data_IF_125279403141
#
_entry.id   IF_125279403141
#
_cell.length_a   1.000
_cell.length_b   1.000
_cell.length_c   1.000
_cell.angle_alpha   90.00
_cell.angle_beta   90.00
_cell.angle_gamma   90.00
#
_symmetry.space_group_name_H-M   'P 1'
#
loop_
_entity.id
_entity.type
_entity.pdbx_description
1 polymer ?
#
# COMPACT_ATOMS: atom_id res chain seq x y z
N UNK A 1 -5.61 -16.00 8.87
CA UNK A 1 -4.90 -16.11 10.73
C UNK A 1 -4.42 -17.48 10.98
N UNK A 2 -3.19 -17.57 11.72
CA UNK A 2 -2.27 -18.91 12.06
C UNK A 2 -2.40 -19.28 13.28
N UNK A 3 -3.19 -20.83 13.53
CA UNK A 3 -3.52 -21.26 15.16
C UNK A 3 -3.20 -22.37 14.89
N UNK A 4 -1.33 -21.98 15.18
CA UNK A 4 -0.19 -22.81 15.24
C UNK A 4 0.82 -23.17 13.90
N UNK A 5 0.51 -24.17 13.88
CA UNK A 5 1.16 -24.80 12.09
C UNK A 5 -0.21 -24.54 11.08
N UNK A 6 -1.52 -24.31 11.39
CA UNK A 6 -2.30 -24.52 10.42
C UNK A 6 -2.88 -23.02 9.73
N UNK A 7 -3.33 -22.68 8.54
CA UNK A 7 -3.81 -21.69 8.14
C UNK A 7 -5.05 -21.77 8.24
N UNK A 8 -5.94 -21.16 8.99
CA UNK A 8 -7.34 -21.30 9.06
C UNK A 8 -8.21 -19.88 8.42
N UNK A 9 -9.23 -19.92 7.85
CA UNK A 9 -9.48 -18.98 7.07
C UNK A 9 -10.06 -17.84 8.50
N UNK A 10 -10.64 -16.66 8.99
CA UNK A 10 -11.11 -15.70 9.78
C UNK A 10 -12.61 -16.01 9.92
N UNK A 11 -13.24 -16.82 8.65
CA UNK A 11 -14.49 -17.26 9.11
C UNK A 11 -14.91 -18.72 10.08
N UNK A 12 -13.77 -19.83 9.93
CA UNK A 12 -13.86 -20.80 10.72
C UNK A 12 -12.79 -20.59 12.26
N UNK A 13 -12.97 -19.32 13.13
CA UNK A 13 -11.79 -18.94 14.04
C UNK A 13 -12.99 -18.35 14.44
N UNK A 14 -12.92 -18.55 16.00
CA UNK A 14 -14.10 -17.75 16.96
C UNK A 14 -13.53 -17.62 17.73
N UNK A 15 -13.99 -16.07 18.35
CA UNK A 15 -13.12 -15.34 19.60
C UNK A 15 -13.16 -16.19 20.91
N UNK A 16 -12.14 -16.69 21.49
CA UNK A 16 -12.06 -17.14 22.83
C UNK A 16 -10.87 -16.69 23.89
N UNK A 17 -11.57 -16.93 24.87
CA UNK A 17 -10.49 -16.13 26.09
C UNK A 17 -9.35 -17.88 26.73
N UNK A 18 -9.76 -18.57 26.03
CA UNK A 18 -8.86 -19.69 26.20
C UNK A 18 -7.26 -19.15 25.75
N UNK A 19 -6.23 -19.84 26.90
CA UNK A 19 -4.52 -19.15 26.40
C UNK A 19 -4.44 -20.36 25.35
N UNK A 20 -3.69 -18.89 24.71
CA UNK A 20 -3.00 -19.06 22.72
C UNK A 20 -4.10 -19.10 21.87
N UNK A 21 -5.51 -18.59 22.61
CA UNK A 21 -6.15 -18.32 21.72
C UNK A 21 -6.59 -16.97 21.22
N UNK A 22 -7.15 -16.40 20.04
CA UNK A 22 -7.33 -14.73 19.79
C UNK A 22 -8.96 -14.51 20.55
N UNK A 23 -8.09 -13.24 20.88
CA UNK A 23 -9.34 -12.69 21.92
C UNK A 23 -10.70 -12.07 21.13
N UNK A 24 -9.91 -11.51 20.08
CA UNK A 24 -10.36 -10.61 18.49
C UNK A 24 -10.17 -11.19 17.13
N UNK A 25 -11.31 -11.58 16.71
CA UNK A 25 -11.01 -11.93 15.53
C UNK A 25 -11.35 -11.30 13.94
N UNK A 26 -10.83 -10.55 13.05
CA UNK A 26 -11.16 -10.16 11.98
C UNK A 26 -12.36 -10.62 11.12
N UNK A 27 -13.42 -10.20 10.79
CA UNK A 27 -14.16 -11.05 9.94
C UNK A 27 -13.86 -10.43 8.36
N UNK A 28 -14.13 -9.42 8.29
CA UNK A 28 -14.27 -8.42 6.68
C UNK A 28 -13.58 -7.39 7.24
N UNK A 29 -12.98 -6.85 5.93
CA UNK A 29 -12.16 -5.74 5.79
C UNK A 29 -12.12 -4.85 4.56
N UNK A 30 -13.45 -4.01 4.84
CA UNK A 30 -13.58 -2.94 3.44
C UNK A 30 -12.27 -2.08 3.19
N UNK A 31 -11.60 -1.69 2.05
CA UNK A 31 -10.59 -0.61 1.49
C UNK A 31 -11.25 0.33 -0.05
N UNK A 32 -11.36 1.56 0.74
CA UNK A 32 -11.55 2.45 -0.63
C UNK A 32 -10.27 3.78 -1.05
N UNK A 33 -9.47 3.49 -1.52
CA UNK A 33 -8.41 4.71 -2.05
C UNK A 33 -9.03 5.46 -3.26
N UNK A 34 -9.15 6.56 -2.92
CA UNK A 34 -9.09 7.77 -4.10
C UNK A 34 -7.47 8.07 -4.12
N UNK A 35 -7.22 7.89 -5.39
CA UNK A 35 -5.08 8.17 -5.69
C UNK A 35 -5.59 9.75 -6.80
N UNK A 36 -4.71 10.66 -6.49
CA UNK A 36 -4.32 12.07 -7.38
C UNK A 36 -3.09 12.25 -7.39
N UNK A 37 -3.03 12.41 -8.73
CA UNK A 37 -1.26 12.47 -9.32
C UNK A 37 -1.10 13.54 -10.63
N UNK A 38 -0.09 14.51 -10.37
CA UNK A 38 0.29 15.35 -11.67
C UNK A 38 1.91 15.10 -11.90
N UNK A 39 2.16 14.91 -12.84
CA UNK A 39 3.33 14.21 -14.03
C UNK A 39 3.66 15.79 -14.68
N UNK A 40 4.58 15.93 -15.00
CA UNK A 40 5.48 16.69 -15.72
C UNK A 40 6.99 16.28 -16.42
N UNK A 41 6.67 16.28 -17.74
CA UNK A 41 8.41 16.39 -18.45
C UNK A 41 8.57 17.54 -18.55
N UNK A 42 9.76 17.44 -17.86
CA UNK A 42 11.11 18.61 -17.91
C UNK A 42 11.71 18.25 -19.19
N UNK A 43 11.92 17.23 -19.92
CA UNK A 43 12.73 16.85 -20.93
C UNK A 43 12.28 15.78 -21.96
N UNK A 44 12.07 15.35 -23.39
CA UNK A 44 11.97 14.25 -24.06
C UNK A 44 12.33 13.11 -23.61
N UNK A 45 13.18 13.01 -22.30
CA UNK A 45 13.48 11.90 -21.47
C UNK A 45 13.26 11.60 -20.17
N UNK A 46 13.32 12.71 -19.18
CA UNK A 46 12.83 13.17 -18.18
C UNK A 46 11.54 13.52 -17.58
N UNK A 47 10.89 12.78 -16.92
CA UNK A 47 9.51 13.01 -16.30
C UNK A 47 9.37 12.83 -14.66
N UNK A 48 9.02 13.82 -14.09
CA UNK A 48 8.60 13.38 -12.79
C UNK A 48 7.05 13.87 -12.53
N UNK A 49 6.77 12.98 -11.39
CA UNK A 49 4.87 12.97 -11.44
C UNK A 49 5.03 12.78 -9.48
N UNK A 50 4.08 13.59 -9.01
CA UNK A 50 4.05 13.44 -7.31
C UNK A 50 2.50 12.66 -7.38
N UNK A 51 2.25 11.69 -6.24
CA UNK A 51 1.26 10.83 -6.31
C UNK A 51 0.57 11.04 -4.80
N UNK A 52 -0.27 11.55 -4.78
CA UNK A 52 -1.12 11.28 -3.12
C UNK A 52 -2.50 10.48 -2.76
N UNK A 53 -2.79 9.72 -1.72
CA UNK A 53 -4.47 9.15 -2.05
C UNK A 53 -4.48 9.54 -0.64
N UNK A 54 -6.18 9.07 -0.64
CA UNK A 54 -6.82 9.22 0.13
C UNK A 54 -7.73 7.70 0.28
N UNK A 55 -7.10 7.14 2.07
CA UNK A 55 -7.64 5.79 2.23
C UNK A 55 -8.42 5.98 2.94
N UNK A 56 -10.19 5.27 3.24
CA UNK A 56 -10.79 4.89 3.98
C UNK A 56 -11.04 3.65 3.99
N UNK A 57 -10.58 3.02 5.62
CA UNK A 57 -10.54 1.33 6.04
C UNK A 57 -11.75 1.10 6.95
N UNK A 58 -12.88 0.10 6.59
CA UNK A 58 -13.64 -0.34 7.84
C UNK A 58 -13.41 -2.05 8.13
N UNK A 59 -12.93 -2.00 9.34
CA UNK A 59 -12.70 -3.84 9.34
C UNK A 59 -13.91 -4.08 10.86
N UNK A 60 -14.48 -5.10 10.12
CA UNK A 60 -15.57 -5.92 11.15
C UNK A 60 -14.52 -6.86 11.97
N UNK A 61 -14.97 -6.33 13.17
CA UNK A 61 -14.34 -7.36 14.28
C UNK A 61 -15.84 -8.39 15.33
N UNK A 62 -15.13 -9.50 15.44
CA UNK A 62 -15.95 -10.09 16.60
C UNK A 62 -14.91 -10.40 17.57
N UNK A 63 -15.46 -10.02 19.04
CA UNK A 63 -14.43 -10.56 20.32
C UNK A 63 -15.60 -11.10 21.29
N UNK A 64 -14.97 -11.71 22.21
CA UNK A 64 -15.75 -12.31 23.29
C UNK A 64 -16.15 -10.87 23.88
N UNK A 65 -16.21 -10.02 23.90
CA UNK A 65 -16.92 -8.90 24.51
C UNK A 65 -18.41 -8.25 23.87
N UNK A 66 -18.40 -9.22 22.10
CA UNK A 66 -19.49 -8.72 21.10
C UNK A 66 -18.79 -8.35 20.02
N UNK A 67 -19.45 -7.84 18.83
CA UNK A 67 -19.28 -7.74 17.64
C UNK A 67 -19.00 -5.71 17.57
N UNK A 68 -17.72 -5.73 16.60
CA UNK A 68 -17.85 -4.03 16.29
C UNK A 68 -16.90 -3.75 15.16
N UNK A 69 -17.05 -2.24 14.31
CA UNK A 69 -16.48 -2.15 13.34
C UNK A 69 -15.43 -0.85 13.75
N UNK A 70 -14.26 -1.23 13.05
CA UNK A 70 -12.85 -0.65 13.41
C UNK A 70 -13.30 0.17 12.18
N UNK A 71 -12.24 1.56 12.12
CA UNK A 71 -12.84 2.71 11.41
C UNK A 71 -11.08 3.75 11.18
N UNK A 72 -10.76 3.76 9.93
CA UNK A 72 -9.58 4.80 9.43
C UNK A 72 -9.73 5.25 8.55
N UNK A 73 -9.43 6.45 8.55
CA UNK A 73 -9.26 7.10 7.18
C UNK A 73 -8.63 8.42 7.48
N UNK A 74 -7.96 8.56 6.20
CA UNK A 74 -6.73 9.68 5.97
C UNK A 74 -6.17 9.50 4.64
N UNK A 75 -4.96 10.65 4.76
CA UNK A 75 -4.42 10.80 3.43
C UNK A 75 -3.39 10.01 3.67
N UNK A 76 -3.04 9.33 2.64
CA UNK A 76 -1.71 8.26 2.26
C UNK A 76 -0.34 9.04 2.53
N UNK A 77 0.78 8.11 2.40
CA UNK A 77 2.11 8.80 1.91
C UNK A 77 2.19 8.94 0.77
N UNK A 78 2.66 10.35 0.47
CA UNK A 78 2.81 11.14 -0.46
C UNK A 78 4.36 10.48 -1.55
N UNK A 79 3.82 9.98 -2.64
CA UNK A 79 5.02 9.67 -3.32
C UNK A 79 5.65 10.48 -4.20
N UNK A 80 6.93 10.88 -4.73
CA UNK A 80 7.46 11.34 -5.42
C UNK A 80 8.37 11.05 -6.53
N UNK A 81 8.34 10.74 -7.84
CA UNK A 81 8.60 9.71 -8.80
C UNK A 81 9.56 10.37 -10.17
N UNK A 82 10.53 10.09 -10.50
CA UNK A 82 11.07 10.46 -11.58
C UNK A 82 11.00 9.29 -12.49
N UNK A 83 11.06 9.83 -13.68
CA UNK A 83 11.42 8.53 -14.89
C UNK A 83 12.01 9.27 -15.81
N UNK A 84 13.18 8.22 -16.15
CA UNK A 84 14.20 8.26 -17.11
C UNK A 84 14.24 7.56 -18.21
N UNK A 85 13.95 7.82 -19.52
CA UNK A 85 13.79 7.00 -20.57
C UNK A 85 15.48 7.08 -20.99
N UNK A 86 16.18 5.67 -21.01
CA UNK A 86 17.61 5.52 -21.66
C UNK A 86 17.65 4.98 -22.82
N UNK A 87 16.71 4.56 -23.18
CA UNK A 87 16.44 3.95 -24.38
C UNK A 87 15.35 4.10 -25.12
N UNK A 88 15.85 4.39 -27.02
CA UNK A 88 14.63 4.63 -27.26
C UNK A 88 14.98 4.00 -28.89
N UNK A 89 14.62 3.76 -29.80
CA UNK A 89 15.03 3.08 -31.04
C UNK A 89 14.83 4.39 -32.22
N UNK A 90 14.00 5.35 -32.12
CA UNK A 90 13.85 6.35 -32.84
C UNK A 90 13.20 7.84 -31.81
N UNK A 91 14.09 8.68 -32.33
CA UNK A 91 13.94 10.63 -31.46
C UNK A 91 12.65 10.71 -31.74
N UNK A 92 12.05 10.95 -33.23
CA UNK A 92 10.42 11.35 -33.56
C UNK A 92 9.38 10.29 -32.76
N UNK A 93 9.38 9.38 -33.72
CA UNK A 93 8.25 8.45 -33.23
C UNK A 93 8.86 6.87 -32.79
N UNK A 94 9.20 6.85 -31.23
CA UNK A 94 9.95 5.58 -30.73
C UNK A 94 8.33 4.22 -30.77
N UNK A 95 9.39 3.30 -31.39
CA UNK A 95 9.00 1.69 -31.53
C UNK A 95 9.11 1.09 -30.06
N UNK A 96 10.30 1.02 -29.83
CA UNK A 96 10.64 0.78 -28.40
C UNK A 96 10.92 2.01 -27.43
N UNK A 97 11.05 1.49 -26.46
CA UNK A 97 11.93 1.93 -25.32
C UNK A 97 11.78 1.89 -24.15
N UNK A 98 13.13 1.70 -23.13
CA UNK A 98 13.07 1.37 -21.80
C UNK A 98 13.47 2.88 -20.83
N UNK A 99 12.78 2.40 -19.96
CA UNK A 99 12.83 3.67 -18.97
C UNK A 99 13.18 2.85 -17.33
N UNK A 100 14.12 3.80 -16.74
CA UNK A 100 14.11 3.66 -15.15
C UNK A 100 13.32 4.45 -14.67
N UNK A 101 12.88 3.60 -13.36
CA UNK A 101 11.56 4.43 -12.58
C UNK A 101 12.31 4.96 -10.93
N UNK A 102 12.83 5.99 -10.48
CA UNK A 102 12.95 6.38 -9.08
C UNK A 102 12.63 7.03 -8.62
N UNK A 103 12.19 6.70 -7.08
CA UNK A 103 11.13 7.85 -6.60
C UNK A 103 11.77 7.57 -4.96
N UNK A 104 10.77 8.38 -4.17
CA UNK A 104 10.35 8.05 -2.81
C UNK A 104 8.68 8.26 -2.43
N UNK A 105 8.38 7.76 -1.39
CA UNK A 105 7.84 7.92 -0.57
C UNK A 105 7.96 8.51 0.66
N UNK A 106 7.13 9.68 0.73
CA UNK A 106 7.26 10.58 2.14
C UNK A 106 6.19 10.14 2.75
N UNK A 107 6.50 10.30 4.53
CA UNK A 107 5.52 9.48 5.40
C UNK A 107 4.49 10.83 6.09
N UNK A 108 3.55 11.05 4.63
CA UNK A 108 2.86 12.14 4.92
C UNK A 108 1.34 11.57 5.62
N UNK A 109 1.72 10.04 5.54
CA UNK A 109 0.11 9.32 6.24
C UNK A 109 0.18 9.30 7.47
N UNK A 110 -1.28 9.34 8.19
CA UNK A 110 -0.95 9.22 9.75
C UNK A 110 -1.01 7.19 9.97
N UNK A 111 -0.26 7.54 10.83
CA UNK A 111 0.03 6.15 11.90
C UNK A 111 -0.52 6.10 13.08
N UNK A 112 -0.98 7.01 13.69
CA UNK A 112 -1.58 7.03 15.02
C UNK A 112 -3.30 6.94 15.47
N UNK A 113 -3.49 6.45 14.21
CA UNK A 113 -5.37 6.45 14.53
C UNK A 113 -5.89 5.41 15.55
N UNK A 114 -6.64 5.89 16.27
CA UNK A 114 -6.79 5.13 17.63
C UNK A 114 -8.18 4.30 17.28
N UNK A 115 -8.45 3.23 18.03
CA UNK A 115 -9.97 2.92 18.01
C UNK A 115 -10.95 3.53 18.98
N UNK A 116 -11.85 3.80 18.52
CA UNK A 116 -12.81 4.21 19.50
C UNK A 116 -14.16 3.66 19.39
N UNK A 117 -14.20 2.46 19.22
CA UNK A 117 -15.28 1.92 18.94
C UNK A 117 -15.76 0.85 19.79
N UNK A 118 -14.65 0.00 20.19
CA UNK A 118 -13.95 -1.17 20.82
C UNK A 118 -15.23 -1.20 22.12
N UNK A 119 -16.19 -2.50 22.16
CA UNK A 119 -16.74 -2.54 23.44
C UNK A 119 -16.80 -2.18 24.86
N UNK A 120 -14.95 -2.97 24.82
CA UNK A 120 -14.46 -2.78 26.34
C UNK A 120 -13.90 -1.25 26.44
N UNK A 121 -14.33 -0.98 27.51
CA UNK A 121 -13.60 0.65 27.32
C UNK A 121 -12.30 0.58 27.86
N UNK A 122 -11.50 -0.24 28.34
CA UNK A 122 -9.90 0.26 28.83
C UNK A 122 -9.38 -0.07 27.76
N UNK A 123 -9.78 -0.43 26.27
CA UNK A 123 -9.03 -0.86 24.85
C UNK A 123 -9.95 0.23 23.26
N UNK A 124 -10.31 0.87 24.22
CA UNK A 124 -10.87 2.52 23.43
C UNK A 124 -9.48 3.54 23.98
N UNK A 125 -8.71 4.30 22.93
CA UNK A 125 -8.41 4.96 22.60
C UNK A 125 -6.80 4.29 22.33
N UNK A 126 -6.66 2.92 22.38
CA UNK A 126 -5.21 2.01 21.85
C UNK A 126 -5.46 2.32 20.09
N UNK A 127 -3.98 1.97 19.96
CA UNK A 127 -3.97 2.98 18.05
C UNK A 127 -4.86 1.83 17.68
N UNK A 128 -5.26 1.71 16.57
CA UNK A 128 -5.41 0.54 15.48
C UNK A 128 -4.48 -0.13 14.60
N UNK A 129 -4.83 -1.38 14.32
CA UNK A 129 -4.11 -2.48 13.48
C UNK A 129 -2.98 -1.58 12.82
N UNK A 130 -1.94 -1.64 12.50
CA UNK A 130 -0.80 -1.34 11.21
C UNK A 130 -1.54 -1.28 10.15
N UNK A 131 -1.96 -2.13 9.95
CA UNK A 131 -2.88 -2.45 8.02
C UNK A 131 -4.05 -1.32 7.84
N UNK A 132 -4.50 -1.16 9.32
CA UNK A 132 -5.67 0.03 8.92
C UNK A 132 -5.17 1.13 8.89
N UNK A 133 -3.83 1.56 9.32
CA UNK A 133 -3.02 3.05 9.48
C UNK A 133 -3.13 3.37 7.56
N UNK A 134 -3.26 4.65 7.79
CA UNK A 134 -3.23 5.54 6.33
C UNK A 134 -1.84 5.04 5.48
N UNK A 135 -1.01 5.37 6.56
CA UNK A 135 0.72 5.41 6.35
C UNK A 135 1.30 4.35 6.50
N UNK A 136 2.30 4.32 6.20
CA UNK A 136 3.78 3.89 6.88
C UNK A 136 4.42 4.63 7.80
N UNK A 137 4.70 5.57 7.72
CA UNK A 137 5.32 5.66 8.96
C UNK A 137 7.09 5.85 8.62
N UNK A 138 7.25 5.59 7.24
CA UNK A 138 8.72 5.54 6.91
C UNK A 138 9.36 5.67 5.45
N UNK A 139 10.12 6.39 5.61
CA UNK A 139 10.82 6.99 3.99
C UNK A 139 11.27 5.74 3.15
N UNK A 140 10.27 5.30 1.96
CA UNK A 140 10.60 4.22 1.18
C UNK A 140 11.14 4.69 -0.34
N UNK A 141 11.72 4.20 -0.29
CA UNK A 141 12.67 4.11 -1.49
C UNK A 141 11.79 3.61 -2.70
N UNK A 142 11.45 4.14 -3.97
CA UNK A 142 10.72 3.66 -5.43
C UNK A 142 11.75 3.30 -6.12
N UNK A 143 11.62 2.24 -6.58
CA UNK A 143 12.72 1.56 -7.95
C UNK A 143 11.56 0.90 -8.67
N UNK A 144 12.18 0.68 -10.41
CA UNK A 144 11.45 0.62 -11.18
C UNK A 144 11.90 0.35 -12.60
N UNK A 145 11.61 -0.62 -13.51
CA UNK A 145 11.63 -0.55 -14.98
C UNK A 145 10.47 -1.05 -16.03
N UNK A 146 10.75 0.02 -16.89
CA UNK A 146 9.30 0.26 -17.82
C UNK A 146 9.54 0.18 -18.99
N UNK A 147 9.52 -1.20 -19.75
CA UNK A 147 9.61 -1.40 -21.29
C UNK A 147 8.32 -1.48 -21.78
N UNK A 148 8.27 -0.20 -23.35
CA UNK A 148 7.16 -0.29 -24.06
C UNK A 148 7.62 -0.50 -25.41
N UNK A 149 6.86 -1.30 -26.19
CA UNK A 149 7.01 -1.64 -27.49
C UNK A 149 5.72 -1.24 -28.38
N UNK A 150 5.83 -0.30 -29.58
CA UNK A 150 4.69 -0.12 -30.33
C UNK A 150 4.67 -1.22 -31.67
N UNK A 151 3.58 -1.80 -32.08
CA UNK A 151 4.13 -2.77 -33.16
C UNK A 151 2.15 -2.65 -33.94
N UNK A 152 2.01 -1.40 -35.25
CA UNK A 152 1.24 -1.20 -35.04
C UNK A 152 0.13 -2.51 -35.66
N UNK A 153 -0.90 -2.94 -35.27
CA UNK A 153 -1.90 -2.10 -34.40
C UNK A 153 -1.70 -2.02 -32.60
N UNK A 154 -0.77 -2.86 -32.78
CA UNK A 154 -0.45 -3.53 -30.95
C UNK A 154 0.36 -2.53 -30.56
N UNK A 155 0.22 -1.58 -29.47
CA UNK A 155 1.09 -1.89 -28.49
C UNK A 155 1.63 -2.47 -26.94
N UNK A 156 2.62 -3.05 -27.02
CA UNK A 156 2.55 -3.60 -25.25
C UNK A 156 3.12 -3.46 -24.48
N UNK A 157 3.72 -3.61 -23.21
CA UNK A 157 4.78 -3.05 -22.76
C UNK A 157 4.68 -3.71 -20.98
N UNK A 158 5.65 -3.70 -20.42
CA UNK A 158 5.94 -4.19 -19.11
C UNK A 158 6.33 -2.76 -17.93
N UNK A 159 5.79 -3.04 -16.53
CA UNK A 159 6.24 -2.03 -15.72
C UNK A 159 6.72 -2.98 -14.23
N UNK A 160 8.03 -2.89 -14.20
CA UNK A 160 8.41 -3.63 -12.24
C UNK A 160 8.64 -2.67 -11.77
N UNK A 161 7.79 -2.19 -10.67
CA UNK A 161 7.81 -1.41 -9.41
C UNK A 161 7.95 -1.97 -8.10
N UNK A 162 9.00 -1.78 -7.30
CA UNK A 162 9.14 -2.21 -5.81
C UNK A 162 9.54 -1.37 -5.26
N UNK A 163 8.53 -0.96 -4.47
CA UNK A 163 8.56 -0.10 -2.86
C UNK A 163 9.38 -0.42 -1.86
N UNK A 164 10.49 -0.54 -1.38
CA UNK A 164 11.53 -0.63 -0.39
C UNK A 164 11.26 -0.45 0.89
N UNK A 165 10.76 -1.11 2.26
CA UNK A 165 10.67 -0.56 3.28
C UNK A 165 11.60 -0.90 4.34
N UNK A 166 12.53 -0.28 4.49
CA UNK A 166 14.20 0.10 5.17
C UNK A 166 13.88 -0.34 6.60
N UNK A 167 12.96 0.85 7.08
CA UNK A 167 13.03 1.48 8.52
C UNK A 167 11.28 0.69 9.18
N UNK A 168 12.19 0.88 10.85
CA UNK A 168 10.87 0.89 11.43
C UNK A 168 10.48 2.14 11.45
N UNK A 169 9.08 2.38 11.44
CA UNK A 169 8.22 3.48 12.30
C UNK A 169 8.47 3.58 13.29
N UNK A 170 7.68 5.02 14.00
CA UNK A 170 7.71 5.41 15.13
C UNK A 170 7.24 4.22 16.54
N UNK A 171 6.89 3.33 15.98
CA UNK A 171 5.56 2.45 16.61
C UNK A 171 6.65 1.13 16.74
N UNK A 172 7.71 0.79 15.88
CA UNK A 172 8.84 -0.52 16.11
C UNK A 172 8.37 -1.14 15.39
N UNK A 173 7.03 -0.78 14.37
CA UNK A 173 6.85 -2.00 13.19
C UNK A 173 7.74 -1.34 11.98
N UNK A 174 8.03 -2.58 10.96
CA UNK A 174 8.06 -2.17 9.97
C UNK A 174 7.44 -3.29 8.64
N UNK A 175 6.83 -2.06 8.02
CA UNK A 175 5.47 -2.56 6.81
C UNK A 175 6.51 -3.78 5.82
N UNK A 176 5.74 -4.31 5.08
CA UNK A 176 6.52 -5.58 4.28
C UNK A 176 6.46 -4.70 2.80
N UNK A 177 7.90 -4.65 2.10
CA UNK A 177 7.88 -4.25 1.09
C UNK A 177 6.90 -4.71 -0.09
N UNK A 178 7.03 -3.92 -1.37
CA UNK A 178 5.91 -4.28 -1.88
C UNK A 178 6.24 -4.19 -3.50
N UNK A 179 5.99 -5.49 -4.46
CA UNK A 179 6.34 -5.83 -5.49
C UNK A 179 4.88 -5.37 -6.57
N UNK A 180 5.29 -4.88 -7.99
CA UNK A 180 4.25 -4.51 -8.57
C UNK A 180 5.04 -4.84 -9.79
N UNK A 181 4.40 -6.16 -10.76
CA UNK A 181 4.39 -6.20 -12.19
C UNK A 181 3.06 -6.10 -12.87
N UNK A 182 3.18 -5.10 -14.02
CA UNK A 182 2.40 -4.91 -15.07
C UNK A 182 2.40 -5.15 -16.23
N UNK A 183 1.95 -6.10 -16.60
CA UNK A 183 1.48 -6.51 -18.26
C UNK A 183 0.23 -5.69 -18.80
N UNK A 184 0.89 -5.56 -19.86
CA UNK A 184 -0.21 -4.96 -20.70
C UNK A 184 0.07 -5.21 -22.20
N UNK A 185 -0.94 -5.10 -23.09
CA UNK A 185 -1.12 -5.47 -24.42
C UNK A 185 -1.85 -4.35 -25.29
#
# INVERSE_FOLDING_TARGET
LRDGTDEKSTSDLGPSTAAGKFRGVPKSMDSYMTMLGGAYSFTDNFAAMIMGGYVRNTMSMTTTAGDYDMFSQGLTDTKLIGKYRFYHDDNLAPTKQLSVVGGLAVPTGRITIKNTNHPTKTMRGKLLPLGMQPGSGTWDPILGLTFQKSADPFWMGANFITTQRWGLNDQDYKKGSEHALDLYV
#
